data_IF_758809738893
#
_entry.id   IF_758809738893
#
_cell.length_a   1.000
_cell.length_b   1.000
_cell.length_c   1.000
_cell.angle_alpha   90.00
_cell.angle_beta   90.00
_cell.angle_gamma   90.00
#
_symmetry.space_group_name_H-M   'P 1'
#
loop_
_entity.id
_entity.type
_entity.pdbx_description
1 polymer ?
#
# COMPACT_ATOMS: atom_id res chain seq x y z
N UNK A 1 53.22 -60.90 15.69
CA UNK A 1 52.60 -60.03 14.71
C UNK A 1 51.24 -59.51 15.67
N UNK A 2 51.81 -58.20 16.27
CA UNK A 2 50.79 -57.58 16.67
C UNK A 2 49.74 -56.45 15.61
N UNK A 3 48.37 -56.28 16.07
CA UNK A 3 47.45 -56.14 14.67
C UNK A 3 47.26 -54.23 15.76
N UNK A 4 47.50 -53.51 15.13
CA UNK A 4 47.50 -51.92 15.79
C UNK A 4 46.18 -51.18 15.00
N UNK A 5 44.91 -51.27 16.00
CA UNK A 5 43.76 -50.94 16.03
C UNK A 5 43.63 -49.11 15.74
N UNK A 6 43.73 -48.70 14.38
CA UNK A 6 43.39 -47.15 14.65
C UNK A 6 42.13 -46.86 14.32
N UNK A 7 41.54 -45.86 15.47
CA UNK A 7 40.46 -45.57 16.05
C UNK A 7 40.68 -44.28 15.36
N UNK A 8 40.12 -44.00 14.45
CA UNK A 8 39.56 -42.28 13.45
C UNK A 8 38.31 -42.22 14.54
N UNK A 9 38.54 -41.16 15.49
CA UNK A 9 37.63 -40.22 16.23
C UNK A 9 37.09 -39.38 15.30
N UNK A 10 36.07 -39.41 14.48
CA UNK A 10 35.34 -38.26 14.34
C UNK A 10 34.48 -37.45 15.24
N UNK A 11 35.35 -36.40 15.35
CA UNK A 11 34.47 -34.86 15.56
C UNK A 11 33.57 -34.37 14.89
N UNK A 12 32.58 -34.98 15.17
CA UNK A 12 31.58 -33.96 14.66
C UNK A 12 31.12 -32.59 15.60
N UNK A 13 31.44 -31.89 14.89
CA UNK A 13 31.04 -30.47 15.62
C UNK A 13 29.50 -30.26 15.09
N UNK A 14 28.98 -30.37 16.46
CA UNK A 14 27.35 -30.03 16.21
C UNK A 14 27.17 -28.68 16.70
N UNK A 15 26.83 -27.94 15.30
CA UNK A 15 26.79 -26.72 15.58
C UNK A 15 25.01 -26.76 16.24
N UNK A 16 25.53 -26.36 17.77
CA UNK A 16 24.06 -26.45 18.63
C UNK A 16 23.56 -25.01 18.38
N UNK A 17 22.51 -25.16 17.55
CA UNK A 17 21.34 -23.68 17.74
C UNK A 17 20.96 -23.98 19.23
N UNK A 18 22.03 -22.22 19.77
CA UNK A 18 21.21 -21.99 21.16
C UNK A 18 19.64 -21.78 20.97
N UNK A 19 18.63 -22.60 21.55
CA UNK A 19 17.32 -22.09 22.18
C UNK A 19 16.64 -22.27 23.50
N UNK A 20 16.60 -21.28 23.62
CA UNK A 20 15.96 -21.47 25.09
C UNK A 20 14.41 -21.45 24.90
N UNK A 21 13.74 -22.84 25.78
CA UNK A 21 12.14 -22.73 26.02
C UNK A 21 11.95 -22.93 27.54
N UNK A 22 10.71 -21.59 27.36
CA UNK A 22 10.10 -21.45 28.84
C UNK A 22 9.03 -21.93 28.40
N UNK A 23 8.35 -22.80 29.56
CA UNK A 23 7.09 -23.86 29.35
C UNK A 23 6.59 -23.87 30.84
N UNK A 24 7.18 -23.22 32.04
CA UNK A 24 6.37 -22.99 32.92
C UNK A 24 6.43 -21.75 33.81
N UNK A 25 5.75 -21.62 34.48
CA UNK A 25 5.85 -20.64 35.58
C UNK A 25 6.41 -20.23 36.19
N UNK A 26 7.25 -18.92 36.13
CA UNK A 26 8.17 -17.93 36.64
C UNK A 26 7.47 -17.40 38.02
N UNK A 27 8.05 -17.84 39.33
CA UNK A 27 7.97 -17.22 40.52
C UNK A 27 8.87 -16.58 41.13
N UNK A 28 10.28 -15.98 40.57
CA UNK A 28 11.12 -15.14 40.84
C UNK A 28 11.17 -14.33 39.64
N UNK A 29 11.49 -13.25 39.71
CA UNK A 29 12.52 -12.13 39.34
C UNK A 29 13.72 -12.69 38.94
N UNK A 30 13.70 -12.78 37.46
CA UNK A 30 15.06 -12.88 36.65
C UNK A 30 15.08 -12.41 34.95
N UNK A 31 15.95 -12.28 34.75
CA UNK A 31 16.42 -11.94 33.18
C UNK A 31 16.84 -13.59 32.76
N UNK A 32 16.24 -13.77 31.44
CA UNK A 32 16.18 -14.61 30.80
C UNK A 32 16.97 -14.22 29.34
N UNK A 33 18.26 -14.40 28.80
CA UNK A 33 18.50 -14.49 27.37
C UNK A 33 18.97 -15.73 26.79
N UNK A 34 19.03 -15.18 25.30
CA UNK A 34 19.42 -16.58 23.91
C UNK A 34 19.96 -15.83 23.29
N UNK A 35 21.16 -15.97 22.63
CA UNK A 35 21.59 -15.55 21.57
C UNK A 35 20.83 -15.58 20.24
N UNK A 36 20.04 -16.83 20.16
CA UNK A 36 19.20 -16.56 18.96
C UNK A 36 17.15 -16.74 19.47
N UNK A 37 17.19 -17.60 20.06
CA UNK A 37 15.78 -17.70 20.43
C UNK A 37 15.30 -18.03 21.65
N UNK A 38 14.15 -17.39 22.19
CA UNK A 38 13.43 -17.59 23.63
C UNK A 38 12.18 -18.07 22.53
N UNK A 39 11.51 -19.11 23.11
CA UNK A 39 10.29 -19.70 23.14
C UNK A 39 9.55 -19.79 24.09
N UNK A 40 8.50 -18.76 24.46
CA UNK A 40 7.33 -19.48 25.18
C UNK A 40 6.31 -20.30 24.80
N UNK A 41 6.26 -21.02 25.56
CA UNK A 41 5.51 -22.53 25.12
C UNK A 41 4.03 -22.10 26.05
N UNK A 42 2.88 -22.95 25.49
CA UNK A 42 1.75 -22.81 26.52
C UNK A 42 1.72 -23.50 27.54
N UNK A 43 1.31 -22.97 28.43
CA UNK A 43 1.55 -22.79 30.35
C UNK A 43 3.02 -22.04 31.04
N UNK A 44 3.56 -21.46 29.86
CA UNK A 44 4.47 -20.32 30.50
C UNK A 44 3.57 -19.35 30.94
N UNK A 45 4.00 -18.66 32.02
CA UNK A 45 2.83 -17.89 32.97
C UNK A 45 4.22 -16.67 33.57
N UNK A 46 3.69 -15.87 33.89
CA UNK A 46 4.68 -14.20 34.42
C UNK A 46 4.08 -13.03 34.40
N UNK A 47 4.08 -12.92 36.21
CA UNK A 47 2.65 -11.99 36.61
C UNK A 47 3.71 -11.10 37.40
N UNK A 48 3.44 -9.75 37.20
CA UNK A 48 4.05 -9.17 38.81
C UNK A 48 3.89 -9.31 39.91
N UNK A 49 3.39 -9.74 40.23
CA UNK A 49 2.76 -10.68 41.62
C UNK A 49 3.91 -11.42 42.32
N UNK A 50 4.46 -12.80 41.54
CA UNK A 50 5.31 -13.56 41.37
C UNK A 50 6.32 -13.34 40.93
N UNK A 51 6.86 -12.65 39.59
CA UNK A 51 8.17 -12.51 39.27
C UNK A 51 8.40 -11.45 38.15
N UNK A 52 8.39 -10.44 39.57
CA UNK A 52 8.80 -8.86 38.66
C UNK A 52 9.95 -8.20 39.25
N UNK A 53 10.79 -7.71 38.10
CA UNK A 53 10.87 -7.98 36.62
C UNK A 53 10.99 -9.39 36.22
N UNK A 54 10.31 -9.75 35.21
CA UNK A 54 10.46 -10.69 34.12
C UNK A 54 11.24 -10.25 33.11
N UNK A 55 12.09 -10.54 32.75
CA UNK A 55 12.78 -10.13 31.41
C UNK A 55 13.19 -11.40 30.10
N UNK A 56 12.71 -11.33 29.06
CA UNK A 56 13.16 -12.48 27.94
C UNK A 56 14.33 -11.48 26.89
N UNK A 57 15.12 -11.69 26.66
CA UNK A 57 15.67 -10.79 25.72
C UNK A 57 16.51 -11.77 24.55
N UNK A 58 16.92 -11.46 23.20
CA UNK A 58 17.49 -12.38 22.45
C UNK A 58 19.06 -11.62 22.11
N UNK A 59 20.01 -11.87 22.06
CA UNK A 59 21.52 -11.43 21.71
C UNK A 59 22.78 -11.35 22.00
N UNK A 60 23.43 -11.33 21.93
CA UNK A 60 24.70 -12.07 22.67
C UNK A 60 25.12 -11.67 23.82
N UNK A 61 25.93 -11.63 25.13
CA UNK A 61 26.26 -11.15 26.16
C UNK A 61 27.62 -10.85 25.58
N UNK A 62 27.82 -9.73 24.58
CA UNK A 62 29.00 -8.97 24.63
C UNK A 62 29.37 -8.09 25.62
N UNK A 63 30.61 -8.87 26.19
CA UNK A 63 31.41 -7.68 26.99
C UNK A 63 31.67 -6.34 26.42
N UNK A 64 30.99 -5.39 26.41
CA UNK A 64 31.79 -4.16 25.92
C UNK A 64 31.08 -2.29 25.80
N UNK A 65 31.19 -2.04 27.11
CA UNK A 65 30.98 -0.30 27.10
C UNK A 65 29.37 -0.13 27.12
N UNK A 66 29.17 0.07 28.30
CA UNK A 66 27.95 1.05 28.74
C UNK A 66 27.42 1.72 27.67
N UNK A 67 26.00 1.46 27.52
CA UNK A 67 24.97 2.40 27.15
C UNK A 67 24.00 1.33 27.77
N UNK A 68 23.12 1.69 29.18
CA UNK A 68 22.10 1.75 29.57
C UNK A 68 21.14 1.65 28.65
N UNK A 69 20.58 0.52 27.79
CA UNK A 69 19.07 0.30 27.44
C UNK A 69 18.25 0.50 28.23
N UNK A 70 17.69 1.56 28.12
CA UNK A 70 16.21 2.58 29.10
C UNK A 70 15.09 1.50 28.38
N UNK A 71 14.64 0.96 29.49
CA UNK A 71 13.34 0.22 29.46
C UNK A 71 12.51 1.02 28.62
N UNK A 72 11.47 0.37 28.16
CA UNK A 72 10.77 0.71 27.39
C UNK A 72 9.55 1.13 28.57
N UNK A 73 9.65 1.71 29.19
CA UNK A 73 8.90 2.58 30.52
C UNK A 73 7.96 3.56 30.13
N UNK A 74 6.81 3.37 30.19
CA UNK A 74 5.96 4.21 30.10
C UNK A 74 6.16 5.61 30.65
N UNK A 75 7.09 6.05 30.92
CA UNK A 75 7.72 7.81 31.39
C UNK A 75 8.16 8.52 30.01
N UNK A 76 7.36 9.52 29.54
CA UNK A 76 7.93 10.38 28.81
C UNK A 76 9.97 10.44 28.62
N UNK A 77 10.23 10.29 27.99
CA UNK A 77 11.99 10.02 28.24
C UNK A 77 11.73 12.50 28.45
N UNK A 78 11.77 12.84 28.79
CA UNK A 78 12.50 13.92 29.08
C UNK A 78 13.90 13.98 29.37
N UNK A 79 15.07 13.40 28.48
CA UNK A 79 16.06 13.32 28.31
C UNK A 79 16.66 13.24 26.72
N UNK A 80 17.75 14.04 26.89
CA UNK A 80 18.59 14.41 25.65
C UNK A 80 19.23 13.01 25.69
N UNK A 81 18.82 12.41 24.92
CA UNK A 81 19.46 11.32 23.99
C UNK A 81 19.53 11.77 22.23
N UNK A 82 20.60 12.18 21.70
CA UNK A 82 21.29 12.66 20.89
C UNK A 82 20.22 12.46 19.79
N UNK A 83 19.85 13.64 19.09
CA UNK A 83 18.87 14.18 17.91
C UNK A 83 18.15 12.71 17.53
N UNK A 84 17.90 11.78 17.88
CA UNK A 84 16.85 10.60 17.58
C UNK A 84 15.79 10.51 18.54
N UNK A 85 14.55 11.52 18.47
CA UNK A 85 13.40 11.06 19.12
C UNK A 85 12.70 10.52 18.38
N UNK A 86 12.75 9.09 18.82
CA UNK A 86 11.50 8.26 18.38
C UNK A 86 10.02 8.96 18.50
N UNK A 87 9.00 8.68 17.41
CA UNK A 87 8.01 9.10 17.26
C UNK A 87 6.90 8.12 17.02
N UNK A 88 6.31 7.43 17.86
CA UNK A 88 5.19 6.76 17.73
C UNK A 88 4.59 6.86 16.38
N UNK A 89 4.91 6.12 15.51
CA UNK A 89 4.08 5.89 14.11
C UNK A 89 2.86 4.80 14.06
N UNK A 90 1.38 5.60 14.33
CA UNK A 90 0.20 4.95 14.56
C UNK A 90 -0.21 4.33 13.24
N UNK A 91 0.04 3.09 12.93
CA UNK A 91 -0.45 2.19 11.78
C UNK A 91 -1.05 0.89 12.38
N UNK A 92 -1.72 0.40 11.79
CA UNK A 92 -2.53 -0.97 11.67
C UNK A 92 -1.81 -2.19 11.16
N UNK A 93 -1.12 -3.50 11.95
CA UNK A 93 -0.42 -4.36 11.26
C UNK A 93 -2.23 -5.64 11.18
N UNK A 94 -2.28 -6.15 10.37
CA UNK A 94 -2.97 -7.44 10.19
C UNK A 94 -2.46 -8.36 9.01
N UNK A 95 -3.21 -9.32 8.92
CA UNK A 95 -3.05 -10.41 8.14
C UNK A 95 -4.41 -10.31 7.09
N UNK A 96 -3.34 -10.94 6.15
CA UNK A 96 -5.38 -10.41 5.01
C UNK A 96 -5.24 -12.13 4.74
N UNK A 97 -6.54 -11.99 3.88
CA UNK A 97 -7.22 -13.44 3.99
C UNK A 97 -6.44 -14.35 3.14
N UNK A 98 -5.37 -14.08 2.48
CA UNK A 98 -4.07 -15.01 1.81
C UNK A 98 -3.03 -14.73 3.00
N UNK A 99 -3.34 -14.71 3.95
CA UNK A 99 -2.29 -15.17 4.79
C UNK A 99 -0.79 -14.32 4.62
N UNK A 100 -0.59 -13.19 4.24
CA UNK A 100 0.10 -11.85 4.16
C UNK A 100 0.24 -10.82 5.36
N UNK A 101 1.33 -10.79 6.09
CA UNK A 101 0.96 -9.51 6.71
C UNK A 101 1.21 -8.04 6.10
N UNK A 102 -0.28 -7.32 6.67
CA UNK A 102 -0.53 -5.77 6.09
C UNK A 102 -0.27 -5.12 7.19
N UNK A 103 0.87 -4.29 7.16
CA UNK A 103 0.83 -2.78 7.85
C UNK A 103 0.35 -1.55 6.88
N UNK A 104 -0.73 -0.96 7.41
CA UNK A 104 -1.54 0.09 7.06
C UNK A 104 -0.56 1.71 7.83
N UNK A 105 0.09 2.44 6.71
CA UNK A 105 0.91 3.65 7.33
C UNK A 105 -0.41 4.84 6.87
N UNK A 106 -1.54 5.61 7.98
CA UNK A 106 -2.15 6.54 7.50
C UNK A 106 -1.17 7.85 7.42
N UNK A 107 -1.32 8.54 6.31
CA UNK A 107 -0.86 10.11 6.13
C UNK A 107 -1.95 11.17 6.94
N UNK A 108 -1.64 11.48 8.06
CA UNK A 108 -2.32 13.14 8.66
C UNK A 108 -2.23 13.88 8.05
N UNK A 109 -3.72 13.99 6.87
CA UNK A 109 -4.31 15.34 6.13
C UNK A 109 -5.31 16.52 7.48
N UNK A 110 -4.72 17.28 6.75
CA UNK A 110 -5.72 18.50 7.16
C UNK A 110 -7.41 18.37 6.81
N UNK A 111 -8.33 18.52 7.78
CA UNK A 111 -9.72 18.16 7.24
C UNK A 111 -9.99 19.14 6.23
N UNK A 112 -10.95 18.91 4.88
CA UNK A 112 -11.14 19.91 4.21
C UNK A 112 -12.50 21.01 5.19
N UNK A 113 -13.16 20.95 3.83
CA UNK A 113 -14.83 21.24 4.03
C UNK A 113 -15.86 20.57 4.62
N UNK A 114 -16.71 20.59 5.47
CA UNK A 114 -17.41 19.24 5.89
C UNK A 114 -16.64 18.21 5.96
N UNK A 115 -15.70 17.86 6.53
CA UNK A 115 -14.25 16.92 6.26
C UNK A 115 -13.93 16.02 5.40
N UNK A 116 -14.33 16.84 4.20
CA UNK A 116 -14.01 16.34 2.79
C UNK A 116 -12.75 16.13 2.64
N UNK A 117 -12.10 15.22 2.92
CA UNK A 117 -10.57 14.90 2.16
C UNK A 117 -10.27 13.71 1.81
N UNK A 118 -8.97 13.58 1.04
CA UNK A 118 -8.71 12.28 0.45
C UNK A 118 -8.69 11.27 1.96
N UNK A 119 -8.36 10.09 1.61
CA UNK A 119 -7.78 8.86 2.33
C UNK A 119 -6.53 8.35 1.83
N UNK A 120 -5.21 8.41 2.39
CA UNK A 120 -4.46 8.19 1.64
C UNK A 120 -3.54 7.64 2.96
N UNK A 121 -2.88 6.11 2.47
CA UNK A 121 -1.80 5.91 3.14
C UNK A 121 -0.77 5.62 2.34
N UNK A 122 0.47 5.10 3.15
CA UNK A 122 1.18 4.03 2.68
C UNK A 122 0.65 2.67 2.84
N UNK A 123 0.81 1.55 2.38
CA UNK A 123 0.87 0.05 2.57
C UNK A 123 1.75 -0.98 2.19
N UNK A 124 2.41 -1.48 3.80
CA UNK A 124 2.99 -2.51 3.47
C UNK A 124 2.50 -4.19 3.34
N UNK A 125 2.49 -4.65 2.45
CA UNK A 125 2.27 -6.21 2.17
C UNK A 125 3.25 -7.14 1.93
N UNK A 126 3.47 -8.28 2.89
CA UNK A 126 4.63 -9.17 2.88
C UNK A 126 4.35 -9.98 1.50
N UNK A 127 5.76 -10.20 1.05
CA UNK A 127 5.40 -11.20 0.04
C UNK A 127 4.70 -10.25 -1.60
N UNK A 128 4.33 -8.90 -1.63
CA UNK A 128 4.63 -8.41 -2.93
C UNK A 128 5.81 -7.77 -3.20
N UNK A 129 5.96 -7.90 -4.14
CA UNK A 129 6.79 -7.06 -5.50
C UNK A 129 7.61 -5.65 -5.20
N UNK A 130 8.26 -4.78 -5.84
CA UNK A 130 8.69 -3.57 -5.75
C UNK A 130 7.43 -2.49 -6.14
N UNK A 131 6.77 -2.37 -5.05
CA UNK A 131 5.74 -1.06 -5.49
C UNK A 131 6.56 0.57 -5.64
N UNK A 132 5.17 1.58 -5.44
CA UNK A 132 6.19 2.86 -5.79
C UNK A 132 6.52 3.73 -4.38
N UNK A 133 6.52 3.28 -3.46
CA UNK A 133 7.34 3.28 -1.88
C UNK A 133 8.36 2.50 -1.65
N UNK A 134 8.76 1.33 -2.62
CA UNK A 134 9.58 0.27 -1.97
C UNK A 134 9.26 -1.36 -1.76
N UNK A 135 10.00 -2.02 -1.62
CA UNK A 135 9.82 -3.44 -1.86
C UNK A 135 8.58 -3.72 -0.56
N UNK A 136 7.31 -4.17 -1.64
CA UNK A 136 6.63 -4.79 -0.59
C UNK A 136 5.70 -3.06 -0.14
N UNK A 137 6.01 -2.08 -0.62
CA UNK A 137 5.38 -0.55 -0.39
C UNK A 137 4.20 0.23 -0.92
N UNK A 138 3.53 0.51 -1.32
CA UNK A 138 2.75 0.81 -2.01
C UNK A 138 1.63 1.99 -1.15
N UNK A 139 0.97 3.24 -2.19
CA UNK A 139 0.25 4.18 -1.88
C UNK A 139 -1.25 3.50 -2.23
N UNK A 140 -2.03 3.72 -0.91
CA UNK A 140 -3.42 2.86 -0.77
C UNK A 140 -4.45 4.66 -0.77
N UNK A 141 -5.68 3.89 -1.24
CA UNK A 141 -6.44 5.24 -1.49
C UNK A 141 -6.87 5.69 -1.98
N UNK A 142 -6.00 5.80 -3.25
CA UNK A 142 -6.28 6.22 -4.58
C UNK A 142 -6.88 4.96 -5.81
N UNK A 143 -8.60 5.19 -6.14
CA UNK A 143 -8.78 4.48 -6.93
C UNK A 143 -8.65 4.65 -8.07
N UNK A 144 -8.63 3.04 -8.86
CA UNK A 144 -8.72 3.35 -10.61
C UNK A 144 -9.79 2.41 -10.88
N UNK A 145 -10.29 2.40 -12.13
CA UNK A 145 -10.85 1.52 -12.96
C UNK A 145 -9.83 0.80 -14.12
N UNK A 146 -10.11 0.04 -14.06
CA UNK A 146 -8.91 -1.19 -14.89
C UNK A 146 -9.61 -2.11 -15.86
N UNK A 147 -8.43 -2.48 -16.39
CA UNK A 147 -9.00 -3.19 -17.72
C UNK A 147 -8.11 -4.97 -16.79
N UNK A 148 -8.54 -6.33 -16.77
CA UNK A 148 -8.44 -7.33 -16.60
C UNK A 148 -8.83 -8.16 -17.53
N UNK A 149 -8.48 -9.53 -17.56
CA UNK A 149 -8.31 -10.70 -18.12
C UNK A 149 -9.47 -11.55 -17.91
N UNK A 150 -9.08 -12.60 -18.81
CA UNK A 150 -10.77 -13.39 -18.76
C UNK A 150 -9.78 -14.73 -17.60
N UNK A 151 -10.93 -14.82 -16.55
CA UNK A 151 -10.58 -16.03 -15.63
C UNK A 151 -11.50 -17.47 -15.89
N UNK A 152 -11.19 -18.46 -15.55
CA UNK A 152 -11.77 -19.88 -16.23
C UNK A 152 -13.28 -19.79 -15.15
N UNK A 153 -13.36 -19.10 -13.49
CA UNK A 153 -14.69 -19.11 -13.07
C UNK A 153 -15.70 -18.27 -13.84
N UNK A 154 -15.11 -17.39 -14.33
CA UNK A 154 -16.09 -16.37 -14.85
C UNK A 154 -16.50 -16.37 -16.10
N UNK A 155 -15.41 -16.70 -17.01
CA UNK A 155 -15.30 -16.87 -18.58
C UNK A 155 -15.09 -17.98 -19.16
N UNK A 156 -14.72 -19.43 -18.19
CA UNK A 156 -14.90 -20.54 -18.64
C UNK A 156 -13.16 -20.85 -19.49
N UNK A 157 -13.04 -19.48 -19.70
CA UNK A 157 -11.25 -19.70 -20.31
C UNK A 157 -10.49 -19.13 -19.60
N UNK A 158 -9.16 -18.98 -19.56
CA UNK A 158 -7.84 -17.88 -18.75
C UNK A 158 -7.76 -17.39 -20.25
N UNK A 159 -7.48 -15.64 -20.04
CA UNK A 159 -7.17 -15.28 -21.63
C UNK A 159 -6.34 -13.73 -20.62
N UNK A 160 -5.29 -13.43 -21.03
CA UNK A 160 -4.83 -12.11 -20.61
C UNK A 160 -5.58 -10.90 -21.39
N UNK A 161 -4.86 -9.80 -20.93
CA UNK A 161 -5.57 -8.60 -21.40
C UNK A 161 -5.12 -8.18 -22.74
N UNK A 162 -5.83 -7.98 -24.00
CA UNK A 162 -5.54 -7.40 -25.38
C UNK A 162 -5.23 -6.56 -25.94
N UNK A 163 -5.82 -5.32 -24.82
CA UNK A 163 -5.64 -4.09 -25.10
C UNK A 163 -6.62 -3.40 -26.12
N UNK A 164 -7.60 -4.25 -26.52
CA UNK A 164 -8.77 -3.89 -27.30
C UNK A 164 -10.19 -3.90 -26.42
N UNK A 165 -11.24 -4.01 -27.54
CA UNK A 165 -12.84 -4.04 -26.55
C UNK A 165 -13.04 -5.35 -25.90
N UNK A 166 -12.35 -5.87 -26.14
CA UNK A 166 -12.57 -7.37 -25.80
C UNK A 166 -11.87 -7.58 -24.51
N UNK A 167 -11.41 -7.02 -23.88
CA UNK A 167 -10.60 -6.50 -22.48
C UNK A 167 -12.07 -6.39 -21.51
N UNK A 168 -12.00 -6.90 -20.38
CA UNK A 168 -13.05 -6.34 -19.00
C UNK A 168 -12.20 -5.42 -18.33
N UNK A 169 -13.51 -4.84 -18.00
CA UNK A 169 -12.71 -3.51 -16.78
C UNK A 169 -13.07 -3.75 -15.59
N UNK A 170 -12.91 -3.16 -14.08
CA UNK A 170 -12.72 -3.83 -12.59
C UNK A 170 -12.87 -1.93 -12.11
N UNK A 171 -13.91 -2.04 -11.40
CA UNK A 171 -14.16 -1.30 -10.02
C UNK A 171 -13.87 -1.56 -9.28
N UNK A 172 -13.44 -1.42 -8.31
CA UNK A 172 -13.11 -1.88 -6.68
C UNK A 172 -12.61 -3.36 -6.44
N UNK A 173 -12.04 -3.68 -7.33
CA UNK A 173 -11.55 -5.13 -7.37
C UNK A 173 -13.09 -6.11 -8.14
N UNK A 174 -14.25 -5.11 -8.65
CA UNK A 174 -15.35 -5.85 -9.21
C UNK A 174 -15.38 -5.59 -10.46
N UNK A 175 -15.65 -6.78 -11.72
CA UNK A 175 -15.71 -6.42 -12.98
C UNK A 175 -17.38 -5.73 -12.93
N UNK A 176 -16.64 -4.96 -14.59
CA UNK A 176 -18.30 -4.53 -14.94
C UNK A 176 -18.70 -4.82 -15.63
N UNK A 177 -20.23 -5.01 -15.33
CA UNK A 177 -21.11 -5.96 -16.11
C UNK A 177 -21.92 -4.22 -17.21
N UNK A 178 -21.95 -5.13 -18.57
CA UNK A 178 -22.54 -3.97 -19.15
C UNK A 178 -23.96 -3.82 -19.24
N UNK A 179 -24.74 -2.72 -19.02
CA UNK A 179 -26.38 -2.55 -18.59
C UNK A 179 -26.61 -1.86 -20.05
N UNK A 180 -25.85 -1.42 -20.76
CA UNK A 180 -27.07 -0.50 -22.39
C UNK A 180 -25.48 -0.16 -22.91
N UNK A 181 -25.73 -0.13 -24.36
CA UNK A 181 -24.41 0.37 -25.36
C UNK A 181 -23.33 -0.55 -25.78
N UNK A 182 -22.28 -0.69 -25.72
CA UNK A 182 -21.27 -1.54 -26.43
C UNK A 182 -20.34 -1.31 -25.41
N UNK A 183 -19.79 -2.71 -25.03
CA UNK A 183 -18.50 -2.63 -23.68
C UNK A 183 -17.05 -1.99 -24.56
N UNK A 184 -17.28 -1.16 -23.52
CA UNK A 184 -15.69 -0.23 -23.69
C UNK A 184 -15.81 0.87 -24.60
N UNK A 185 -17.19 0.84 -25.31
CA UNK A 185 -17.22 2.21 -26.39
C UNK A 185 -17.54 3.00 -25.68
N UNK A 186 -17.66 4.44 -26.25
CA UNK A 186 -18.31 5.89 -25.48
C UNK A 186 -19.72 5.36 -25.66
N UNK A 187 -20.04 6.02 -24.10
CA UNK A 187 -21.61 6.04 -23.87
C UNK A 187 -22.44 4.78 -23.34
N UNK A 188 -21.73 3.48 -23.24
CA UNK A 188 -21.68 2.47 -22.67
C UNK A 188 -22.42 2.65 -21.18
N UNK A 189 -23.27 2.23 -20.38
CA UNK A 189 -23.56 1.93 -19.06
C UNK A 189 -23.21 1.13 -18.64
N UNK A 190 -22.58 0.66 -17.25
CA UNK A 190 -22.33 -0.47 -16.28
C UNK A 190 -22.99 -0.66 -15.01
N UNK A 191 -22.85 -1.79 -14.46
CA UNK A 191 -22.81 -2.29 -12.96
C UNK A 191 -21.66 -2.70 -12.68
N UNK A 192 -22.16 -3.17 -11.63
CA UNK A 192 -21.00 -3.63 -10.92
C UNK A 192 -21.35 -5.26 -10.70
N UNK A 193 -20.34 -6.55 -10.80
CA UNK A 193 -20.76 -7.85 -10.96
C UNK A 193 -21.58 -7.83 -9.13
N UNK A 194 -21.40 -7.49 -8.10
CA UNK A 194 -22.07 -7.45 -6.87
C UNK A 194 -22.80 -6.18 -7.18
N UNK A 195 -24.11 -6.37 -6.80
CA UNK A 195 -24.92 -5.12 -6.64
C UNK A 195 -24.75 -4.41 -5.97
N UNK A 196 -24.04 -2.77 -6.21
CA UNK A 196 -24.31 -1.66 -6.00
C UNK A 196 -24.67 -0.66 -6.77
N UNK A 197 -25.49 0.32 -5.57
CA UNK A 197 -26.39 1.62 -6.40
C UNK A 197 -25.20 2.59 -6.85
N UNK A 198 -24.12 1.96 -7.87
CA UNK A 198 -23.27 2.92 -8.60
C UNK A 198 -23.59 2.86 -10.22
N UNK A 199 -23.88 3.87 -10.95
CA UNK A 199 -23.66 4.05 -11.95
C UNK A 199 -22.57 4.38 -12.72
N UNK A 200 -22.20 3.66 -13.84
CA UNK A 200 -20.86 3.95 -14.61
C UNK A 200 -20.66 4.05 -16.05
N UNK A 201 -19.96 5.03 -16.27
CA UNK A 201 -20.21 5.60 -17.97
C UNK A 201 -18.92 5.22 -18.30
N UNK A 202 -18.71 4.71 -19.82
CA UNK A 202 -17.25 5.05 -20.57
C UNK A 202 -17.74 6.16 -21.45
N UNK A 203 -16.81 6.76 -21.26
CA UNK A 203 -17.02 8.73 -22.40
C UNK A 203 -15.49 8.13 -23.59
N UNK A 204 -15.62 8.70 -24.24
CA UNK A 204 -14.86 9.40 -25.71
C UNK A 204 -14.09 7.71 -26.20
N UNK A 205 -13.36 8.32 -27.27
CA UNK A 205 -12.43 7.03 -27.54
C UNK A 205 -11.28 7.49 -28.16
N UNK A 206 -10.46 6.13 -27.37
CA UNK A 206 -9.20 6.37 -28.00
C UNK A 206 -8.36 6.06 -28.90
N UNK A 207 -7.89 7.13 -29.83
CA UNK A 207 -7.72 6.97 -31.26
C UNK A 207 -6.26 7.29 -31.33
N UNK A 208 -5.61 6.55 -32.62
CA UNK A 208 -4.24 6.76 -32.83
C UNK A 208 -3.03 6.09 -31.85
N UNK A 209 -3.63 5.34 -30.99
CA UNK A 209 -2.63 5.02 -30.24
C UNK A 209 -2.31 2.79 -30.19
N UNK A 210 -1.64 2.19 -29.79
CA UNK A 210 -1.76 0.78 -30.12
C UNK A 210 -2.31 0.32 -29.39
N UNK A 211 -3.72 0.55 -28.47
CA UNK A 211 -4.14 -0.11 -27.86
C UNK A 211 -5.78 0.65 -28.02
N UNK A 212 -6.93 0.23 -27.64
CA UNK A 212 -8.49 0.30 -28.03
C UNK A 212 -9.11 1.07 -26.34
N UNK A 213 -10.20 1.81 -26.42
CA UNK A 213 -10.56 1.92 -25.34
C UNK A 213 -11.43 3.25 -24.97
N UNK A 214 -12.20 3.66 -23.88
CA UNK A 214 -13.27 5.13 -23.62
C UNK A 214 -11.56 5.47 -23.30
N UNK A 215 -11.86 7.19 -23.49
CA UNK A 215 -10.94 8.11 -22.82
C UNK A 215 -10.83 8.12 -21.29
N UNK A 216 -12.19 8.29 -20.96
CA UNK A 216 -12.56 8.48 -19.47
C UNK A 216 -13.61 7.86 -18.80
N UNK A 217 -14.12 7.64 -17.61
CA UNK A 217 -15.14 7.17 -16.66
C UNK A 217 -16.00 8.41 -16.13
N UNK A 218 -17.27 8.26 -15.99
CA UNK A 218 -17.48 8.81 -15.41
C UNK A 218 -18.48 7.80 -14.04
N UNK A 219 -18.18 8.10 -12.45
CA UNK A 219 -19.11 7.08 -11.67
C UNK A 219 -20.10 8.47 -10.63
N UNK A 220 -21.04 7.46 -10.97
CA UNK A 220 -22.08 8.46 -9.83
C UNK A 220 -22.67 7.58 -8.61
N UNK A 221 -22.32 7.72 -7.56
CA UNK A 221 -22.80 7.24 -6.34
C UNK A 221 -24.47 7.58 -5.91
N UNK A 222 -24.18 6.79 -4.80
CA UNK A 222 -25.94 6.14 -4.50
C UNK A 222 -26.26 7.75 -3.92
N UNK A 223 -25.52 8.55 -3.03
CA UNK A 223 -25.36 9.82 -2.09
C UNK A 223 -25.61 10.82 -3.44
N UNK A 224 -24.84 10.75 -4.33
CA UNK A 224 -25.04 11.88 -5.36
C UNK A 224 -24.10 12.33 -5.81
N UNK A 225 -22.96 11.66 -5.09
CA UNK A 225 -21.20 11.87 -5.55
C UNK A 225 -20.90 11.44 -6.49
N UNK A 226 -20.00 12.20 -7.57
CA UNK A 226 -19.26 11.89 -8.60
C UNK A 226 -17.80 11.69 -8.02
N UNK A 227 -17.51 10.47 -9.40
CA UNK A 227 -15.76 10.23 -9.60
C UNK A 227 -15.60 10.00 -11.36
N UNK A 228 -14.48 11.28 -11.84
CA UNK A 228 -13.81 10.68 -13.00
C UNK A 228 -12.40 10.04 -13.02
N UNK A 229 -12.58 9.35 -13.51
CA UNK A 229 -11.13 8.17 -14.22
C UNK A 229 -10.77 8.35 -15.17
N UNK A 230 -9.51 8.83 -15.62
CA UNK A 230 -8.58 8.91 -16.68
C UNK A 230 -8.48 10.48 -17.12
N UNK A 231 -9.81 10.57 -16.79
CA UNK A 231 -9.80 12.48 -17.42
C UNK A 231 -11.23 12.78 -16.58
N UNK A 232 -11.58 14.42 -16.94
CA UNK A 232 -12.95 14.91 -16.91
C UNK A 232 -13.33 15.56 -18.27
N UNK A 233 -12.89 15.46 -19.45
CA UNK A 233 -12.99 15.49 -20.78
C UNK A 233 -12.23 14.62 -21.59
N UNK A 234 -12.90 14.18 -22.94
CA UNK A 234 -12.00 13.91 -23.95
C UNK A 234 -10.71 14.93 -23.94
N UNK A 235 -9.84 13.99 -24.81
CA UNK A 235 -8.38 14.68 -25.07
C UNK A 235 -7.42 14.06 -24.41
N UNK A 236 -6.07 14.68 -24.63
CA UNK A 236 -4.51 13.81 -23.49
C UNK A 236 -4.90 13.96 -22.41
N UNK A 237 -4.69 12.86 -21.35
CA UNK A 237 -4.40 12.71 -20.09
C UNK A 237 -3.04 11.76 -19.75
N UNK A 238 -2.88 12.57 -18.95
CA UNK A 238 -1.66 11.97 -17.82
C UNK A 238 -2.14 10.82 -16.79
N UNK A 239 -3.35 10.39 -16.46
CA UNK A 239 -3.72 9.97 -15.30
C UNK A 239 -4.36 8.76 -16.07
N UNK A 240 -4.53 8.62 -17.17
CA UNK A 240 -4.94 7.07 -18.53
C UNK A 240 -3.99 6.38 -19.00
N UNK A 241 -3.42 5.75 -18.81
CA UNK A 241 -2.45 4.40 -19.32
C UNK A 241 -3.27 3.12 -19.50
N UNK A 242 -2.66 2.56 -20.82
CA UNK A 242 -3.45 1.46 -21.63
C UNK A 242 -3.90 0.20 -20.74
N UNK A 243 -3.68 0.30 -19.29
CA UNK A 243 -4.62 -0.12 -18.34
C UNK A 243 -5.24 -0.02 -17.76
N UNK A 244 -4.99 1.38 -16.94
CA UNK A 244 -5.76 1.76 -16.02
C UNK A 244 -6.04 3.22 -16.09
N UNK A 245 -7.29 3.60 -15.37
CA UNK A 245 -7.66 4.90 -15.42
C UNK A 245 -7.76 5.59 -14.02
N UNK A 246 -6.64 6.57 -13.69
CA UNK A 246 -6.43 6.46 -12.20
C UNK A 246 -7.62 7.89 -11.73
N UNK A 247 -8.20 7.62 -10.82
CA UNK A 247 -8.70 9.16 -10.47
C UNK A 247 -8.09 10.07 -10.26
N UNK A 248 -9.16 11.59 -11.48
CA UNK A 248 -8.88 12.69 -11.32
C UNK A 248 -9.68 13.93 -10.71
N UNK A 249 -10.99 13.54 -10.48
CA UNK A 249 -11.79 14.43 -9.43
C UNK A 249 -12.92 13.03 -9.09
N UNK A 250 -13.29 13.76 -7.80
CA UNK A 250 -14.19 13.43 -6.89
C UNK A 250 -14.90 14.44 -6.28
N UNK A 251 -16.32 14.28 -6.29
CA UNK A 251 -17.25 15.54 -6.32
C UNK A 251 -18.50 15.09 -5.22
N UNK A 252 -18.34 16.02 -3.97
CA UNK A 252 -20.04 15.54 -3.84
C UNK A 252 -21.28 15.94 -4.50
N UNK A 253 -22.29 16.39 -3.67
CA UNK A 253 -23.82 16.74 -4.18
C UNK A 253 -23.73 17.88 -3.65
N UNK A 254 -22.66 18.78 -2.34
CA UNK A 254 -22.94 20.22 -2.57
C UNK A 254 -21.85 21.27 -3.26
N UNK A 255 -20.80 19.95 -3.92
CA UNK A 255 -19.79 20.76 -4.86
C UNK A 255 -18.45 21.06 -3.65
N UNK A 256 -18.10 20.66 -3.23
CA UNK A 256 -16.70 20.18 -2.46
C UNK A 256 -16.55 18.93 -3.31
N UNK A 257 -14.82 19.19 -3.55
CA UNK A 257 -14.20 18.16 -4.76
C UNK A 257 -13.06 18.13 -3.84
N UNK A 258 -12.24 17.09 -4.72
CA UNK A 258 -11.07 16.72 -4.62
C UNK A 258 -10.29 16.70 -5.90
N UNK A 259 -9.13 16.93 -6.07
CA UNK A 259 -9.01 16.59 -7.37
C UNK A 259 -7.57 16.16 -7.20
N UNK A 260 -6.78 15.22 -8.49
CA UNK A 260 -5.55 14.28 -8.54
C UNK A 260 -4.98 14.71 -9.45
N UNK A 261 -3.60 14.90 -9.33
CA UNK A 261 -2.64 15.20 -10.99
C UNK A 261 -1.74 13.76 -11.00
N UNK A 262 -1.69 13.85 -12.13
CA UNK A 262 -0.27 12.31 -12.56
C UNK A 262 0.84 12.93 -13.26
N UNK A 263 1.74 12.40 -12.94
CA UNK A 263 2.80 12.36 -14.49
C UNK A 263 2.87 10.72 -15.45
N UNK A 264 3.24 11.04 -16.11
CA UNK A 264 2.99 9.84 -17.25
C UNK A 264 4.16 9.73 -17.82
N UNK A 265 4.74 8.27 -18.05
CA UNK A 265 5.92 7.66 -18.78
C UNK A 265 5.92 6.37 -19.19
N UNK A 266 6.56 5.74 -20.16
CA UNK A 266 6.86 4.43 -20.81
C UNK A 266 5.16 3.80 -20.26
N UNK A 267 4.04 4.31 -20.33
CA UNK A 267 2.61 3.90 -19.96
C UNK A 267 2.69 3.56 -18.35
N UNK A 268 3.29 4.14 -17.64
CA UNK A 268 3.07 4.04 -16.35
C UNK A 268 2.77 5.53 -15.58
N UNK A 269 1.83 5.44 -15.06
CA UNK A 269 0.90 7.19 -14.38
C UNK A 269 1.59 6.90 -13.05
N UNK A 270 1.96 7.82 -12.27
CA UNK A 270 2.48 8.16 -10.79
C UNK A 270 1.77 9.53 -10.53
N UNK A 271 0.80 9.50 -9.04
CA UNK A 271 0.63 10.41 -8.23
C UNK A 271 1.21 11.57 -8.26
N UNK A 272 1.42 12.80 -8.50
CA UNK A 272 1.98 13.89 -8.37
C UNK A 272 1.12 14.76 -7.21
N UNK A 273 0.12 15.36 -7.40
CA UNK A 273 -0.67 15.38 -5.90
C UNK A 273 -1.87 15.52 -5.86
N UNK A 274 -2.60 15.90 -4.88
CA UNK A 274 -3.88 15.70 -4.27
C UNK A 274 -4.41 17.05 -3.58
N UNK A 275 -5.85 17.54 -4.03
CA UNK A 275 -6.09 18.79 -3.51
C UNK A 275 -7.43 18.90 -3.28
N UNK A 276 -7.34 19.61 -2.24
CA UNK A 276 -8.63 19.64 -1.58
C UNK A 276 -9.49 20.64 -0.76
N UNK A 277 -10.55 20.75 -0.11
CA UNK A 277 -10.90 21.78 0.65
C UNK A 277 -11.75 23.02 -0.53
N UNK A 278 -11.71 22.80 -1.44
CA UNK A 278 -12.34 23.97 -2.39
C UNK A 278 -14.01 23.20 -2.77
N UNK A 279 -14.62 23.93 -2.91
CA UNK A 279 -16.04 23.92 -3.34
C UNK A 279 -16.64 25.09 -5.13
N UNK A 280 -16.49 23.82 -5.96
CA UNK A 280 -17.24 24.05 -6.88
C UNK A 280 -18.21 24.74 -7.22
N UNK A 281 -18.91 25.09 -7.04
CA UNK A 281 -20.37 24.98 -6.80
C UNK A 281 -20.36 26.78 -6.15
N UNK A 282 -19.29 26.79 -5.44
CA UNK A 282 -19.03 28.17 -4.93
C UNK A 282 -17.68 29.09 -5.89
N UNK A 283 -17.29 28.20 -6.50
CA UNK A 283 -16.14 28.96 -7.48
C UNK A 283 -14.68 29.31 -6.36
N UNK A 284 -14.83 28.62 -5.23
CA UNK A 284 -13.94 28.12 -3.94
C UNK A 284 -12.81 27.33 -4.23
N UNK A 285 -11.09 27.86 -4.45
CA UNK A 285 -10.35 27.14 -4.98
C UNK A 285 -10.39 26.29 -3.81
N UNK A 286 -9.38 25.08 -3.71
CA UNK A 286 -8.62 24.04 -2.71
C UNK A 286 -7.49 24.83 -1.95
N UNK A 287 -7.36 24.64 -0.96
CA UNK A 287 -6.35 25.21 0.18
C UNK A 287 -5.79 24.45 1.26
N UNK A 288 -5.97 23.36 0.59
CA UNK A 288 -5.05 21.83 1.19
C UNK A 288 -4.31 21.33 -0.04
N UNK A 289 -3.28 20.46 0.34
CA UNK A 289 -2.47 19.99 -1.30
C UNK A 289 -1.38 19.17 -0.39
N UNK A 290 -1.45 17.51 -0.89
CA UNK A 290 -0.22 16.89 -0.63
C UNK A 290 0.34 16.65 -1.94
N UNK A 291 1.72 16.26 -1.81
CA UNK A 291 2.85 16.42 -2.75
C UNK A 291 3.25 15.17 -2.98
N UNK A 292 3.41 14.17 -3.84
CA UNK A 292 4.46 13.32 -3.77
C UNK A 292 5.64 13.73 -4.64
N UNK A 293 6.95 13.43 -4.27
CA UNK A 293 7.90 13.39 -4.72
C UNK A 293 9.05 12.12 -4.84
N UNK A 294 9.12 12.28 -5.93
CA UNK A 294 9.75 11.00 -6.67
C UNK A 294 11.13 10.88 -7.03
N UNK A 295 12.15 10.10 -6.95
CA UNK A 295 13.52 9.80 -7.59
C UNK A 295 13.50 9.08 -8.62
N UNK A 296 14.67 8.78 -9.10
CA UNK A 296 14.22 7.12 -10.44
C UNK A 296 15.29 6.26 -9.75
N UNK A 297 14.65 5.12 -9.66
CA UNK A 297 15.05 3.59 -9.19
C UNK A 297 15.96 3.46 -9.80
N UNK A 298 17.27 3.08 -9.05
CA UNK A 298 18.25 2.54 -9.54
C UNK A 298 18.02 1.14 -10.44
N UNK A 299 17.27 0.23 -9.87
CA UNK A 299 16.40 -1.25 -10.79
C UNK A 299 14.80 -0.90 -10.83
N UNK A 300 14.98 -0.56 -12.63
CA UNK A 300 13.97 -0.72 -12.69
C UNK A 300 13.35 -1.41 -13.28
N UNK A 301 11.75 -1.33 -13.54
CA UNK A 301 10.91 -2.74 -13.62
C UNK A 301 10.31 -2.34 -14.91
N UNK A 302 10.38 -3.53 -15.64
CA UNK A 302 9.66 -3.50 -17.07
C UNK A 302 8.95 -4.51 -17.15
N UNK A 303 7.79 -4.63 -18.07
CA UNK A 303 7.26 -5.82 -18.40
C UNK A 303 6.15 -5.38 -19.58
N UNK A 304 5.83 -6.09 -20.70
CA UNK A 304 5.29 -6.20 -21.65
C UNK A 304 3.59 -7.06 -21.59
N UNK A 305 3.07 -5.85 -22.16
CA UNK A 305 1.60 -6.46 -22.26
C UNK A 305 1.41 -6.61 -23.76
N UNK A 306 0.84 -7.17 -24.82
CA UNK A 306 0.83 -7.44 -26.33
C UNK A 306 1.95 -6.31 -26.76
N UNK A 307 3.24 -6.28 -26.76
CA UNK A 307 4.25 -5.81 -27.11
C UNK A 307 4.78 -4.55 -26.75
N UNK A 308 3.63 -4.18 -25.84
CA UNK A 308 4.04 -2.13 -25.37
C UNK A 308 4.64 -2.73 -24.01
N UNK A 309 5.73 -1.58 -24.19
CA UNK A 309 6.36 -1.84 -22.43
C UNK A 309 5.44 -0.78 -21.62
N UNK A 310 5.61 -1.57 -20.51
CA UNK A 310 5.51 -0.74 -18.92
C UNK A 310 6.75 -0.46 -18.20
N UNK A 311 6.98 0.79 -18.31
CA UNK A 311 8.42 0.47 -16.86
C UNK A 311 8.71 1.79 -16.11
N UNK A 312 8.41 0.92 -15.28
CA UNK A 312 8.14 2.17 -14.01
C UNK A 312 9.92 2.15 -13.19
N UNK A 313 9.84 3.77 -13.05
CA UNK A 313 11.25 4.28 -13.43
C UNK A 313 10.81 4.90 -11.33
N UNK A 314 10.13 5.25 -11.38
CA UNK A 314 9.96 6.23 -10.10
C UNK A 314 9.58 5.35 -8.85
N UNK A 315 10.72 6.16 -7.67
CA UNK A 315 10.14 5.88 -6.49
C UNK A 315 9.76 6.77 -5.67
N UNK A 316 8.82 6.77 -4.58
CA UNK A 316 8.01 7.64 -3.64
C UNK A 316 9.83 7.85 -2.75
N UNK A 317 10.09 9.23 -2.78
CA UNK A 317 11.32 9.64 -1.95
C UNK A 317 10.24 10.13 -0.12
N UNK A 318 9.28 11.43 -1.06
CA UNK A 318 9.00 11.92 0.38
C UNK A 318 7.48 12.02 0.02
N UNK A 319 6.44 12.90 1.19
CA UNK A 319 4.89 13.10 0.90
C UNK A 319 5.10 14.09 1.69
N UNK A 320 5.07 15.71 0.93
CA UNK A 320 4.38 17.13 1.74
C UNK A 320 3.20 17.40 1.87
N UNK A 321 2.57 17.84 2.77
CA UNK A 321 1.45 18.11 3.14
C UNK A 321 1.04 19.66 3.08
N UNK A 322 0.77 19.86 2.08
CA UNK A 322 0.30 21.88 2.69
C UNK A 322 -0.75 21.97 2.82
N UNK A 323 -1.84 23.43 3.97
CA UNK A 323 -2.57 23.53 4.49
C UNK A 323 -2.56 25.29 4.12
N UNK A 324 -3.25 25.91 3.40
CA UNK A 324 -3.21 27.57 3.12
C UNK A 324 -1.92 28.14 2.62
N UNK A 325 -1.37 27.64 2.39
CA UNK A 325 -0.11 27.72 1.78
C UNK A 325 1.07 27.38 2.35
N UNK A 326 0.93 26.60 3.77
CA UNK A 326 1.70 26.37 5.11
C UNK A 326 2.08 25.32 5.02
N UNK A 327 3.08 24.53 5.26
CA UNK A 327 3.46 23.04 5.69
C UNK A 327 3.12 22.46 6.44
N UNK A 328 2.24 21.51 6.41
CA UNK A 328 1.18 20.93 7.54
C UNK A 328 1.89 19.90 7.80
N UNK A 329 2.72 18.96 7.44
CA UNK A 329 3.73 17.60 7.40
C UNK A 329 4.17 17.18 6.25
N UNK A 330 5.95 16.59 6.41
CA UNK A 330 6.45 16.17 5.76
C UNK A 330 7.06 14.62 6.30
#
# INVERSE_FOLDING_TARGET
MKKINFLIAFAISSIGFSQTILNQQETTSRTVQDPQTVIMLPGFHASSATASPFVAKIGDNGEGGGTTDSEAGTTNPSGTLGNNSFHDTQGNIEVNGGGQLQFTLPIALPPGVKSVAPQVNLIYTSGSGNGIAGYGWNISGITSISRMGRTIEKDGEVGGIKLDYSDYYSFNGQRLILKSGEYGKNGAEYVTEKYSNVKIKSLGTVAGQAWQGPEYWEVTFEDGSQAWYGATTTGASNARTPIEYNIVKWKDGQGNYITYTYTQENNVAVINDIQWGGNETLSKPHFNKIVFNYSDRDLKEISFLKGLEFLQKKLLNNIVVNSNGEQFKK
#
